data_IF_036951979902
#
_entry.id   IF_036951979902
#
_cell.length_a   1.000
_cell.length_b   1.000
_cell.length_c   1.000
_cell.angle_alpha   90.00
_cell.angle_beta   90.00
_cell.angle_gamma   90.00
#
_symmetry.space_group_name_H-M   'P 1'
#
loop_
_entity.id
_entity.type
_entity.pdbx_description
1 polymer ?
#
# COMPACT_ATOMS: atom_id res chain seq x y z
N UNK A 1 -10.06 -22.34 60.76
CA UNK A 1 -10.61 -22.90 59.47
C UNK A 1 -11.77 -21.67 58.44
N UNK A 2 -11.13 -21.37 57.94
CA UNK A 2 -11.93 -20.36 57.07
C UNK A 2 -11.89 -20.31 55.69
N UNK A 3 -13.51 -20.19 55.23
CA UNK A 3 -14.08 -20.75 54.14
C UNK A 3 -13.77 -19.54 52.80
N UNK A 4 -13.02 -19.43 51.72
CA UNK A 4 -12.62 -18.90 50.89
C UNK A 4 -13.73 -17.85 50.50
N UNK A 5 -13.78 -16.07 50.27
CA UNK A 5 -14.78 -15.52 49.77
C UNK A 5 -14.64 -15.60 48.14
N UNK A 6 -15.68 -15.82 47.59
CA UNK A 6 -16.03 -15.81 45.99
C UNK A 6 -16.24 -14.48 45.76
N UNK A 7 -15.24 -14.12 44.23
CA UNK A 7 -15.19 -12.91 44.17
C UNK A 7 -15.90 -13.28 42.64
N UNK A 8 -16.89 -12.28 42.87
CA UNK A 8 -18.16 -11.72 41.80
C UNK A 8 -17.26 -11.53 40.66
N UNK A 9 -17.62 -11.88 39.65
CA UNK A 9 -16.66 -10.96 38.16
C UNK A 9 -18.12 -10.37 37.91
N UNK A 10 -17.71 -9.12 37.46
CA UNK A 10 -18.20 -7.57 36.79
C UNK A 10 -18.86 -8.27 35.38
N UNK A 11 -20.51 -7.94 35.83
CA UNK A 11 -21.21 -8.23 34.78
C UNK A 11 -20.89 -6.92 33.30
N UNK A 12 -21.10 -7.63 32.48
CA UNK A 12 -20.40 -6.70 31.03
C UNK A 12 -21.82 -5.47 30.81
N UNK A 13 -21.67 -4.88 29.94
CA UNK A 13 -21.91 -3.31 29.75
C UNK A 13 -23.32 -3.27 28.49
N UNK A 14 -24.66 -3.01 28.91
CA UNK A 14 -26.10 -3.26 28.21
C UNK A 14 -25.56 -3.39 26.84
N UNK A 15 -25.46 -2.38 26.13
CA UNK A 15 -25.18 -2.72 25.17
C UNK A 15 -24.56 -3.99 23.84
N UNK A 16 -23.72 -4.84 24.92
CA UNK A 16 -23.58 -5.82 24.14
C UNK A 16 -25.09 -6.61 24.10
N UNK A 17 -25.88 -7.18 25.15
CA UNK A 17 -27.44 -7.34 24.54
C UNK A 17 -27.78 -7.11 23.78
N UNK A 18 -28.21 -5.78 22.99
CA UNK A 18 -28.62 -5.75 21.77
C UNK A 18 -27.73 -6.50 20.57
N UNK A 19 -26.85 -6.76 20.24
CA UNK A 19 -26.24 -7.17 19.50
C UNK A 19 -26.93 -8.69 19.01
N UNK A 20 -27.07 -9.74 20.34
CA UNK A 20 -26.98 -10.80 20.50
C UNK A 20 -28.96 -11.13 19.69
N UNK A 21 -29.68 -10.28 19.81
CA UNK A 21 -31.27 -10.39 19.76
C UNK A 21 -31.90 -10.31 17.87
N UNK A 22 -30.12 -9.06 17.33
CA UNK A 22 -30.42 -9.52 15.93
C UNK A 22 -29.84 -10.60 15.16
N UNK A 23 -29.39 -11.48 15.52
CA UNK A 23 -28.52 -12.83 14.77
C UNK A 23 -30.00 -14.13 15.44
N UNK A 24 -30.79 -13.93 16.33
CA UNK A 24 -32.04 -15.16 16.34
C UNK A 24 -33.09 -15.10 15.23
N UNK A 25 -32.75 -13.64 14.94
CA UNK A 25 -34.22 -13.26 14.23
C UNK A 25 -34.41 -13.62 12.33
N UNK A 26 -33.21 -14.05 12.26
CA UNK A 26 -32.37 -14.43 10.69
C UNK A 26 -32.92 -15.87 10.20
N UNK A 27 -33.00 -16.96 11.84
CA UNK A 27 -32.60 -18.26 11.36
C UNK A 27 -34.15 -18.96 10.97
N UNK A 28 -35.29 -17.69 11.18
CA UNK A 28 -36.78 -19.14 11.41
C UNK A 28 -37.69 -17.84 10.69
N UNK A 29 -37.50 -17.66 9.20
CA UNK A 29 -38.33 -17.79 7.94
C UNK A 29 -38.28 -18.22 7.01
N UNK A 30 -38.42 -19.62 6.84
CA UNK A 30 -38.55 -19.68 5.27
C UNK A 30 -38.93 -21.48 5.40
N UNK A 31 -39.68 -21.96 5.41
CA UNK A 31 -40.54 -23.37 4.94
C UNK A 31 -41.71 -22.55 4.23
N UNK A 32 -41.41 -23.22 2.71
CA UNK A 32 -42.22 -23.33 1.98
C UNK A 32 -42.05 -23.83 0.72
N UNK A 33 -42.37 -25.23 1.12
CA UNK A 33 -42.63 -26.11 -0.42
C UNK A 33 -43.67 -25.63 -1.52
N UNK A 34 -43.49 -25.07 -2.72
CA UNK A 34 -44.08 -24.72 -3.84
C UNK A 34 -43.43 -25.50 -4.61
N UNK A 35 -44.15 -25.72 -5.83
CA UNK A 35 -43.13 -26.62 -6.77
C UNK A 35 -42.75 -26.06 -8.39
N UNK A 36 -42.26 -26.62 -8.63
CA UNK A 36 -41.46 -26.49 -10.42
C UNK A 36 -42.36 -25.66 -11.33
N UNK A 37 -41.38 -24.52 -11.76
CA UNK A 37 -41.58 -24.43 -13.65
C UNK A 37 -39.81 -24.00 -13.84
N UNK A 38 -40.19 -25.32 -14.47
CA UNK A 38 -38.45 -25.16 -15.31
C UNK A 38 -39.30 -23.58 -16.46
N UNK A 39 -38.26 -23.23 -16.38
CA UNK A 39 -37.79 -22.02 -17.27
C UNK A 39 -36.92 -20.59 -17.38
N UNK A 40 -35.50 -20.70 -17.68
CA UNK A 40 -35.12 -19.72 -18.05
C UNK A 40 -33.65 -20.02 -18.16
N UNK A 41 -33.21 -21.06 -19.26
CA UNK A 41 -31.85 -21.18 -19.69
C UNK A 41 -31.25 -19.33 -19.78
N UNK A 42 -30.14 -19.05 -20.26
CA UNK A 42 -29.13 -18.35 -20.41
C UNK A 42 -29.29 -17.29 -20.15
N UNK A 43 -28.53 -16.60 -19.24
CA UNK A 43 -27.53 -15.13 -19.54
C UNK A 43 -27.22 -14.90 -18.13
N UNK A 44 -26.67 -16.02 -17.17
CA UNK A 44 -25.67 -15.78 -16.44
C UNK A 44 -24.04 -15.70 -16.11
N UNK A 45 -23.76 -16.59 -17.11
CA UNK A 45 -22.66 -17.27 -17.50
C UNK A 45 -21.71 -16.50 -17.82
N UNK A 46 -22.14 -15.57 -18.61
CA UNK A 46 -21.11 -14.36 -19.21
C UNK A 46 -20.50 -13.31 -18.34
N UNK A 47 -21.53 -12.96 -17.17
CA UNK A 47 -21.20 -12.33 -16.19
C UNK A 47 -19.95 -11.96 -15.44
N UNK A 48 -20.32 -13.19 -14.93
CA UNK A 48 -19.49 -14.32 -14.09
C UNK A 48 -17.65 -14.25 -14.92
N UNK A 49 -17.55 -14.82 -15.84
CA UNK A 49 -16.20 -14.55 -17.09
C UNK A 49 -15.53 -13.16 -16.98
N UNK A 50 -16.31 -12.59 -17.39
CA UNK A 50 -16.15 -11.42 -17.89
C UNK A 50 -15.16 -10.51 -16.36
N UNK A 51 -15.80 -10.78 -15.17
CA UNK A 51 -15.15 -9.69 -14.22
C UNK A 51 -14.35 -10.45 -13.31
N UNK A 52 -14.18 -11.60 -14.36
CA UNK A 52 -12.73 -12.70 -13.63
C UNK A 52 -11.58 -12.12 -14.59
N UNK A 53 -11.93 -12.19 -16.40
CA UNK A 53 -10.86 -12.03 -16.55
C UNK A 53 -10.55 -10.69 -16.28
N UNK A 54 -11.21 -9.28 -16.33
CA UNK A 54 -10.90 -7.86 -16.14
C UNK A 54 -10.00 -8.11 -14.73
N UNK A 55 -10.09 -8.90 -13.69
CA UNK A 55 -9.56 -8.78 -12.59
C UNK A 55 -8.51 -9.42 -12.68
N UNK A 56 -7.62 -10.40 -13.59
CA UNK A 56 -6.57 -10.99 -13.82
C UNK A 56 -5.89 -10.09 -14.64
N UNK A 57 -6.55 -9.93 -15.92
CA UNK A 57 -5.66 -8.76 -16.84
C UNK A 57 -5.06 -7.45 -16.27
N UNK A 58 -5.98 -6.71 -14.86
CA UNK A 58 -5.17 -5.86 -14.37
C UNK A 58 -4.14 -6.45 -13.34
N UNK A 59 -4.36 -7.54 -12.78
CA UNK A 59 -3.12 -7.87 -12.11
C UNK A 59 -1.99 -8.44 -12.65
N UNK A 60 -2.28 -8.69 -13.81
CA UNK A 60 -0.93 -9.14 -14.82
C UNK A 60 -0.44 -7.96 -15.37
N UNK A 61 -1.47 -6.85 -15.45
CA UNK A 61 -0.35 -5.54 -15.72
C UNK A 61 0.54 -4.67 -14.60
N UNK A 62 -0.09 -5.11 -13.72
CA UNK A 62 0.25 -4.33 -12.02
C UNK A 62 1.58 -4.94 -11.75
N UNK A 63 1.45 -6.28 -11.97
CA UNK A 63 2.75 -7.29 -11.69
C UNK A 63 3.88 -6.68 -13.54
N UNK A 64 3.72 -6.71 -14.28
CA UNK A 64 4.25 -6.30 -15.54
C UNK A 64 5.06 -5.13 -15.28
N UNK A 65 4.47 -4.22 -14.85
CA UNK A 65 5.05 -2.55 -14.49
C UNK A 65 5.49 -2.94 -13.39
N UNK A 66 5.22 -3.64 -12.28
CA UNK A 66 6.16 -3.76 -10.69
C UNK A 66 7.49 -4.23 -11.33
N UNK A 67 7.54 -5.13 -12.34
CA UNK A 67 8.67 -5.87 -12.61
C UNK A 67 9.58 -5.42 -13.48
N UNK A 68 9.09 -4.25 -14.51
CA UNK A 68 9.45 -3.53 -15.43
C UNK A 68 10.36 -2.36 -14.96
N UNK A 69 9.80 -1.62 -13.75
CA UNK A 69 10.03 -0.63 -13.42
C UNK A 69 11.20 -1.19 -11.93
N UNK A 70 10.87 -1.92 -11.38
CA UNK A 70 12.22 -2.67 -10.55
C UNK A 70 13.37 -3.17 -11.34
N UNK A 71 13.31 -3.61 -12.14
CA UNK A 71 14.18 -4.50 -12.85
C UNK A 71 15.21 -2.90 -13.49
N UNK A 72 14.33 -2.26 -14.63
CA UNK A 72 15.15 -0.72 -14.91
C UNK A 72 15.83 -0.37 -13.84
N UNK A 73 15.28 0.14 -12.37
CA UNK A 73 15.89 0.80 -11.67
C UNK A 73 16.91 0.39 -10.97
N UNK A 74 16.81 -1.22 -10.52
CA UNK A 74 17.95 -1.94 -10.10
C UNK A 74 18.99 -2.22 -11.17
N UNK A 75 18.83 -2.11 -12.46
CA UNK A 75 20.08 -1.83 -13.01
C UNK A 75 20.48 -0.61 -13.59
N UNK A 76 19.43 0.34 -13.35
CA UNK A 76 20.28 1.36 -13.21
C UNK A 76 21.17 1.62 -11.85
N UNK A 77 20.91 1.29 -10.53
CA UNK A 77 21.66 1.55 -9.61
C UNK A 77 23.20 0.94 -9.95
N UNK A 78 22.70 -0.52 -9.92
CA UNK A 78 23.76 -1.79 -9.98
C UNK A 78 25.06 -1.16 -10.92
N UNK A 79 24.54 -0.73 -12.39
CA UNK A 79 24.97 -0.33 -13.19
C UNK A 79 26.05 1.40 -13.13
N UNK A 80 25.50 1.59 -12.52
CA UNK A 80 26.02 3.23 -11.86
C UNK A 80 27.30 2.42 -10.83
N UNK A 81 26.74 2.09 -10.18
CA UNK A 81 27.57 1.83 -8.63
C UNK A 81 28.83 1.26 -9.31
N UNK A 82 28.56 -0.03 -10.10
CA UNK A 82 29.70 -0.64 -10.85
C UNK A 82 30.76 0.18 -11.71
N UNK A 83 30.11 1.44 -11.99
CA UNK A 83 31.14 2.30 -12.85
C UNK A 83 32.42 2.99 -11.93
N UNK A 84 31.16 3.68 -11.04
CA UNK A 84 32.37 4.76 -10.21
C UNK A 84 33.05 3.82 -9.06
N UNK A 85 32.31 2.47 -8.57
CA UNK A 85 33.27 1.50 -8.00
C UNK A 85 34.83 0.97 -8.83
N UNK A 86 34.50 0.91 -9.67
CA UNK A 86 35.21 0.41 -10.88
C UNK A 86 36.87 1.57 -11.44
N UNK A 87 35.98 2.60 -11.38
CA UNK A 87 36.90 3.85 -12.15
C UNK A 87 37.51 4.90 -11.60
N UNK A 88 37.16 4.73 -9.94
CA UNK A 88 37.42 6.06 -9.05
C UNK A 88 38.14 5.29 -7.67
N UNK A 89 38.97 5.95 -7.29
CA UNK A 89 39.43 5.97 -5.75
C UNK A 89 38.33 6.34 -5.16
N UNK A 90 38.11 5.73 -3.26
CA UNK A 90 37.45 6.48 -2.43
C UNK A 90 37.75 7.75 -1.99
N UNK A 91 36.93 8.63 -2.10
CA UNK A 91 36.85 10.34 -1.65
C UNK A 91 37.22 10.68 -3.02
N UNK A 92 37.11 10.11 -4.18
CA UNK A 92 38.07 10.94 -5.26
C UNK A 92 36.74 11.64 -5.66
N UNK A 93 36.98 12.92 -6.35
CA UNK A 93 35.74 13.48 -6.77
C UNK A 93 36.20 13.28 -8.63
N UNK A 94 35.12 12.67 -8.53
CA UNK A 94 34.99 11.64 -10.59
C UNK A 94 34.29 13.30 -11.62
N UNK A 95 33.70 13.83 -10.80
CA UNK A 95 33.44 15.12 -11.42
C UNK A 95 32.61 16.76 -10.72
N UNK A 96 32.23 17.47 -11.51
CA UNK A 96 31.71 18.44 -10.90
C UNK A 96 31.79 19.32 -10.28
N UNK A 97 31.85 20.73 -9.35
CA UNK A 97 30.40 20.73 -9.48
C UNK A 97 29.72 21.18 -10.77
N UNK A 98 28.57 20.56 -10.81
CA UNK A 98 27.76 20.90 -12.25
C UNK A 98 26.66 21.74 -11.36
N UNK A 99 26.08 23.08 -12.72
CA UNK A 99 25.88 24.01 -11.99
C UNK A 99 25.92 24.92 -10.50
N UNK A 100 26.41 24.25 -9.92
CA UNK A 100 26.79 24.65 -8.39
C UNK A 100 25.96 23.71 -7.67
N UNK A 101 25.29 22.45 -8.13
CA UNK A 101 24.44 22.29 -6.89
C UNK A 101 24.74 20.59 -6.41
N UNK A 102 25.65 19.99 -7.73
CA UNK A 102 25.91 19.01 -7.59
C UNK A 102 27.71 18.44 -8.02
N UNK A 103 27.94 17.25 -7.57
CA UNK A 103 29.21 16.80 -7.84
C UNK A 103 29.28 15.36 -7.66
N UNK A 104 30.45 14.50 -7.87
CA UNK A 104 30.50 13.37 -8.10
C UNK A 104 31.19 13.08 -7.17
N UNK A 105 31.47 12.17 -5.99
CA UNK A 105 32.41 11.87 -5.46
C UNK A 105 32.19 10.42 -4.98
N UNK A 106 33.00 9.70 -5.27
CA UNK A 106 32.97 8.06 -4.49
C UNK A 106 33.04 7.76 -2.74
N UNK A 107 31.93 7.31 -2.50
CA UNK A 107 31.96 7.07 -1.34
C UNK A 107 31.66 5.82 -0.82
N UNK A 108 32.17 4.77 0.22
CA UNK A 108 31.75 4.13 0.66
C UNK A 108 31.14 4.04 1.94
N UNK A 109 30.07 3.86 2.04
CA UNK A 109 29.48 3.56 3.17
C UNK A 109 28.95 2.41 4.22
N UNK A 110 29.18 2.89 5.32
CA UNK A 110 29.31 1.40 6.16
C UNK A 110 27.65 1.70 7.01
N UNK A 111 27.50 3.16 6.96
CA UNK A 111 25.91 2.97 7.67
C UNK A 111 24.54 3.51 6.89
N UNK A 112 23.67 3.92 7.79
CA UNK A 112 23.02 4.42 7.14
C UNK A 112 22.50 5.91 6.69
N UNK A 113 21.70 6.55 6.35
CA UNK A 113 21.90 7.81 6.22
C UNK A 113 22.50 8.87 7.72
N UNK A 114 23.43 9.93 7.45
CA UNK A 114 24.07 10.47 8.62
C UNK A 114 24.97 9.75 9.42
N UNK A 115 25.66 8.42 9.15
CA UNK A 115 26.10 7.40 9.70
C UNK A 115 25.44 7.19 11.01
N UNK A 116 24.57 6.73 11.14
CA UNK A 116 23.56 6.03 11.58
C UNK A 116 23.61 4.39 11.31
N UNK A 117 24.19 4.25 12.44
CA UNK A 117 24.21 2.18 12.85
C UNK A 117 25.65 2.09 11.86
N UNK A 118 26.63 3.20 12.04
CA UNK A 118 27.73 2.65 11.38
C UNK A 118 28.46 0.93 11.99
N UNK A 119 29.07 0.46 11.12
CA UNK A 119 29.29 -1.06 11.38
C UNK A 119 28.32 -2.16 11.71
N UNK A 120 27.09 -1.65 11.24
CA UNK A 120 26.19 -2.43 11.23
C UNK A 120 25.40 -3.08 9.48
N UNK A 121 26.30 -3.17 9.06
CA UNK A 121 25.96 -2.90 7.64
C UNK A 121 25.29 -4.10 7.32
N UNK A 122 24.98 -5.41 7.53
CA UNK A 122 24.68 -6.99 7.74
C UNK A 122 23.39 -6.09 8.18
N UNK A 123 23.37 -5.95 9.09
CA UNK A 123 22.04 -5.62 10.24
C UNK A 123 21.09 -4.89 9.05
N UNK A 124 21.22 -3.71 8.68
CA UNK A 124 21.07 -2.57 7.74
C UNK A 124 20.74 -3.57 6.08
N UNK A 125 21.54 -4.13 5.20
CA UNK A 125 21.02 -5.28 4.56
C UNK A 125 19.75 -5.94 4.85
N UNK A 126 19.62 -6.89 5.94
CA UNK A 126 18.41 -7.64 6.51
C UNK A 126 17.43 -6.72 6.83
N UNK A 127 17.52 -5.58 7.35
CA UNK A 127 15.82 -4.75 7.68
C UNK A 127 15.46 -4.29 5.98
N UNK A 128 16.98 -3.90 5.18
CA UNK A 128 16.28 -3.11 3.88
C UNK A 128 15.33 -4.73 3.39
N UNK A 129 15.92 -5.72 3.17
CA UNK A 129 15.29 -7.18 2.58
C UNK A 129 13.67 -7.66 3.10
N UNK A 130 13.80 -7.25 4.59
CA UNK A 130 12.30 -7.62 5.06
C UNK A 130 11.45 -6.39 4.73
N UNK A 131 11.74 -5.12 4.83
CA UNK A 131 10.86 -4.15 4.04
C UNK A 131 10.61 -3.92 3.13
N UNK A 132 11.60 -4.68 2.09
CA UNK A 132 11.00 -5.12 0.52
C UNK A 132 10.07 -6.36 0.72
N UNK A 133 9.89 -7.57 0.98
CA UNK A 133 8.97 -8.55 1.36
C UNK A 133 8.00 -8.05 1.97
N UNK A 134 8.06 -7.14 3.13
CA UNK A 134 6.72 -6.66 3.42
C UNK A 134 5.97 -5.67 2.70
N UNK A 135 6.98 -5.22 1.51
CA UNK A 135 5.99 -4.07 0.41
C UNK A 135 5.51 -5.08 -0.39
N UNK A 136 6.02 -6.13 -1.06
CA UNK A 136 5.73 -6.68 -2.04
C UNK A 136 4.18 -7.68 -1.28
N UNK A 137 4.51 -7.90 -0.66
CA UNK A 137 3.64 -8.92 0.56
C UNK A 137 1.99 -7.93 0.54
N UNK A 138 2.30 -6.76 0.73
CA UNK A 138 1.31 -5.88 0.38
C UNK A 138 0.45 -5.66 -0.76
N UNK A 139 1.42 -5.20 -1.71
CA UNK A 139 0.80 -5.40 -2.99
C UNK A 139 0.46 -5.93 -3.69
N UNK A 140 0.91 -7.63 -3.41
CA UNK A 140 0.46 -8.92 -3.93
C UNK A 140 -0.55 -9.33 -3.55
N UNK A 141 -0.79 -9.20 -1.69
CA UNK A 141 -1.95 -10.00 -1.06
C UNK A 141 -2.93 -9.10 -0.22
N UNK A 142 -2.30 -7.98 0.12
CA UNK A 142 -3.29 -7.08 1.05
C UNK A 142 -4.03 -6.15 0.09
N UNK A 143 -3.42 -5.80 -0.88
CA UNK A 143 -4.16 -4.37 -1.42
C UNK A 143 -4.62 -5.18 -2.88
N UNK A 144 -6.14 -5.44 -2.97
CA UNK A 144 -6.67 -5.97 -3.54
C UNK A 144 -6.94 -5.26 -5.34
N UNK A 145 -6.87 -3.95 -5.48
CA UNK A 145 -6.72 -2.67 -6.07
C UNK A 145 -5.83 -1.97 -6.52
N UNK A 146 -4.50 -1.97 -6.17
CA UNK A 146 -3.72 -1.10 -5.78
C UNK A 146 -3.69 0.08 -7.01
N UNK A 147 -3.67 1.38 -6.71
CA UNK A 147 -3.72 2.73 -7.66
C UNK A 147 -1.81 2.54 -8.16
N UNK A 148 -1.61 2.77 -9.54
CA UNK A 148 -0.47 2.74 -10.29
C UNK A 148 0.82 3.68 -9.46
N UNK A 149 0.33 4.78 -8.80
CA UNK A 149 1.23 5.53 -7.72
C UNK A 149 1.79 3.98 -7.07
N UNK A 150 0.60 3.57 -6.44
CA UNK A 150 0.97 2.21 -5.30
C UNK A 150 2.33 1.17 -5.98
N UNK A 151 2.43 0.63 -7.40
CA UNK A 151 2.47 0.14 -8.11
C UNK A 151 3.74 0.08 -8.32
N UNK A 152 4.34 1.62 -8.51
CA UNK A 152 5.35 2.23 -9.56
C UNK A 152 6.32 3.04 -7.88
N UNK A 153 5.87 3.34 -6.76
CA UNK A 153 6.22 3.37 -5.86
C UNK A 153 7.13 2.32 -4.98
N UNK A 154 6.07 1.12 -4.92
CA UNK A 154 6.31 -0.22 -4.19
C UNK A 154 7.86 -0.69 -4.94
N UNK A 155 7.47 -0.58 -6.83
CA UNK A 155 8.77 -0.88 -7.52
C UNK A 155 9.99 -0.76 -7.13
N UNK A 156 9.89 0.62 -6.98
CA UNK A 156 10.92 1.85 -6.26
C UNK A 156 11.76 1.44 -5.18
N UNK A 157 10.89 1.38 -4.45
CA UNK A 157 11.52 0.88 -2.75
C UNK A 157 12.54 -0.28 -2.93
N UNK A 158 11.75 -1.41 -3.71
CA UNK A 158 11.88 -2.83 -3.77
C UNK A 158 13.02 -2.62 -4.24
N UNK A 159 13.31 -2.24 -5.32
CA UNK A 159 14.57 -2.11 -6.16
C UNK A 159 15.44 -0.88 -5.54
N UNK A 160 15.50 -0.22 -4.77
CA UNK A 160 16.63 0.87 -4.30
C UNK A 160 16.74 -0.14 -2.71
N UNK A 161 15.74 -0.75 -2.38
CA UNK A 161 16.25 -1.42 -1.01
C UNK A 161 16.86 -2.86 -1.43
N UNK A 162 16.66 -3.78 -2.34
CA UNK A 162 17.64 -4.71 -3.08
C UNK A 162 18.90 -4.27 -3.47
N UNK A 163 18.91 -2.97 -4.51
CA UNK A 163 20.51 -2.46 -4.97
C UNK A 163 21.14 -2.63 -3.21
N UNK A 164 20.88 -1.72 -2.59
CA UNK A 164 21.30 -1.33 -1.37
C UNK A 164 21.99 -2.52 -0.53
N UNK A 165 20.55 -3.16 -0.49
CA UNK A 165 20.94 -4.77 0.36
C UNK A 165 22.06 -5.48 -0.38
N UNK A 166 22.14 -5.54 -1.50
CA UNK A 166 23.54 -6.65 -2.94
C UNK A 166 24.48 -5.92 -2.04
N UNK A 167 24.59 -4.89 -2.38
CA UNK A 167 26.26 -3.95 -1.78
C UNK A 167 26.97 -4.57 -0.80
N UNK A 168 26.22 -4.34 0.24
CA UNK A 168 25.77 -4.65 2.27
C UNK A 168 26.53 -5.99 2.34
N UNK A 169 25.69 -7.08 1.55
CA UNK A 169 25.91 -8.68 1.80
C UNK A 169 27.39 -8.73 0.38
N UNK A 170 27.82 -8.43 -0.22
CA UNK A 170 28.58 -8.45 -1.10
C UNK A 170 30.03 -7.65 -1.06
N UNK A 171 29.71 -6.29 -0.59
CA UNK A 171 30.67 -5.85 -0.53
C UNK A 171 30.85 -5.44 1.04
N UNK A 172 30.26 -4.79 1.95
CA UNK A 172 30.28 -4.92 3.04
C UNK A 172 30.13 -3.49 3.58
N UNK A 173 29.64 -2.50 2.49
CA UNK A 173 29.09 -1.07 2.45
C UNK A 173 28.66 -0.60 1.09
N UNK A 174 28.01 0.16 1.28
CA UNK A 174 26.92 0.95 -0.46
C UNK A 174 27.94 1.53 -0.88
N UNK A 175 27.73 2.06 -2.30
CA UNK A 175 28.32 2.51 -3.13
C UNK A 175 27.92 4.01 -3.50
N UNK A 176 28.72 4.81 -2.88
CA UNK A 176 27.52 6.26 -3.40
C UNK A 176 28.76 7.28 -3.60
N UNK A 177 27.67 8.04 -4.37
CA UNK A 177 28.55 8.58 -5.80
C UNK A 177 28.04 10.40 -5.92
N UNK A 178 26.46 10.47 -5.31
CA UNK A 178 25.80 11.72 -5.54
C UNK A 178 26.22 12.73 -4.88
N UNK A 179 27.30 13.64 -4.40
CA UNK A 179 27.13 14.54 -3.15
C UNK A 179 26.27 16.06 -4.13
N UNK A 180 25.18 16.24 -2.95
CA UNK A 180 25.31 17.76 -3.03
C UNK A 180 25.81 18.74 -2.93
N UNK A 181 26.25 19.96 -3.39
CA UNK A 181 27.02 21.23 -2.94
C UNK A 181 26.59 22.30 -2.52
N UNK A 182 25.37 22.10 -2.23
CA UNK A 182 24.34 23.54 -2.11
C UNK A 182 23.96 23.54 -0.66
N UNK A 183 23.92 22.16 -0.20
CA UNK A 183 23.25 22.22 1.22
C UNK A 183 24.66 20.72 1.98
N UNK A 184 25.02 20.86 3.03
CA UNK A 184 25.12 19.71 4.16
C UNK A 184 24.36 18.56 4.02
N UNK A 185 24.23 17.32 2.98
CA UNK A 185 23.40 16.43 3.24
C UNK A 185 24.51 15.12 2.27
N UNK A 186 24.23 14.16 3.05
CA UNK A 186 24.78 12.64 2.80
C UNK A 186 25.20 12.36 1.08
N UNK A 187 26.22 12.18 1.09
CA UNK A 187 26.43 11.63 -0.53
C UNK A 187 25.55 10.35 -0.75
N UNK A 188 24.68 10.08 -1.82
CA UNK A 188 23.77 9.05 -2.02
C UNK A 188 24.20 8.47 -3.31
N UNK A 189 22.84 7.36 -3.64
CA UNK A 189 23.05 6.68 -5.02
C UNK A 189 21.61 6.71 -5.59
N UNK A 190 21.83 5.90 -6.81
CA UNK A 190 20.79 5.80 -7.62
C UNK A 190 19.49 4.80 -6.42
N UNK A 191 19.88 3.66 -6.14
CA UNK A 191 18.55 2.90 -4.92
C UNK A 191 18.14 4.13 -3.99
N UNK A 192 19.15 5.37 -3.35
CA UNK A 192 18.57 5.91 -2.36
C UNK A 192 17.39 6.92 -3.11
N UNK A 193 17.78 7.32 -4.07
CA UNK A 193 16.37 8.11 -4.96
C UNK A 193 15.17 6.99 -4.97
N UNK A 194 15.05 6.00 -5.57
CA UNK A 194 14.74 5.03 -5.76
C UNK A 194 13.51 4.71 -4.25
N UNK A 195 14.59 4.61 -3.24
CA UNK A 195 13.66 4.73 -1.94
C UNK A 195 12.57 5.95 -1.18
N UNK A 196 13.59 6.94 -1.76
CA UNK A 196 12.74 8.07 -1.06
C UNK A 196 11.55 8.39 -2.22
N UNK A 197 12.02 8.75 -3.52
CA UNK A 197 10.70 8.92 -4.40
C UNK A 197 9.96 7.78 -4.81
N UNK A 198 9.98 6.50 -4.62
CA UNK A 198 9.01 5.67 -4.40
C UNK A 198 8.29 5.54 -3.24
N UNK A 199 8.99 5.65 -1.86
CA UNK A 199 8.11 5.66 -0.72
C UNK A 199 7.01 7.13 -0.68
N UNK A 200 7.31 8.76 -1.33
CA UNK A 200 6.55 9.51 -1.34
C UNK A 200 5.62 9.13 -2.55
N UNK A 201 6.11 8.20 -3.73
CA UNK A 201 4.95 7.93 -4.39
C UNK A 201 3.55 6.90 -4.20
N UNK A 202 4.48 5.77 -3.37
CA UNK A 202 3.41 4.80 -2.71
C UNK A 202 2.68 5.11 -1.50
N UNK A 203 2.78 6.40 -0.54
CA UNK A 203 2.06 6.87 0.58
C UNK A 203 1.03 7.99 -0.62
N UNK A 204 1.46 8.79 -1.57
CA UNK A 204 0.62 9.74 -2.05
C UNK A 204 -0.33 8.58 -2.63
N UNK A 205 -0.39 7.35 -3.48
CA UNK A 205 -0.84 6.17 -3.85
C UNK A 205 -2.18 6.27 -3.05
N UNK A 206 -1.63 5.92 -1.35
CA UNK A 206 -2.48 5.61 -0.72
C UNK A 206 -3.52 6.34 -0.29
N UNK A 207 -2.92 7.81 -0.29
CA UNK A 207 -3.73 8.73 0.43
C UNK A 207 -4.97 9.05 -0.56
N UNK A 208 -4.45 8.87 -1.75
CA UNK A 208 -5.59 9.16 -3.30
C UNK A 208 -6.47 7.68 -3.25
N UNK A 209 -6.16 6.95 -2.87
CA UNK A 209 -7.19 5.90 -2.61
C UNK A 209 -7.95 5.45 -1.49
N UNK A 210 -7.41 6.23 0.01
CA UNK A 210 -8.57 6.79 1.10
C UNK A 210 -9.80 7.52 0.47
N UNK A 211 -8.88 8.67 0.27
CA UNK A 211 -9.96 9.77 -0.60
C UNK A 211 -11.30 10.00 -1.66
N UNK A 212 -10.61 8.48 -2.69
CA UNK A 212 -11.59 8.29 -3.06
C UNK A 212 -12.79 7.40 -2.46
N UNK A 213 -12.38 6.43 -1.91
CA UNK A 213 -13.43 5.34 -0.92
C UNK A 213 -14.16 6.42 -0.13
N UNK A 214 -13.28 7.32 0.29
CA UNK A 214 -14.60 8.20 0.75
C UNK A 214 -15.55 9.23 0.49
N UNK A 215 -15.28 9.44 -0.97
CA UNK A 215 -16.21 10.20 -2.05
C UNK A 215 -16.66 9.66 -2.36
N UNK A 216 -17.01 8.25 -2.69
CA UNK A 216 -18.06 7.30 -3.23
C UNK A 216 -18.85 6.75 -1.91
N UNK A 217 -18.13 7.03 -1.04
CA UNK A 217 -19.31 6.25 0.03
C UNK A 217 -20.37 7.85 0.47
N UNK A 218 -19.66 8.85 0.50
CA UNK A 218 -20.53 10.22 0.92
C UNK A 218 -21.15 10.10 -0.54
N UNK A 219 -20.73 9.97 -1.74
CA UNK A 219 -22.08 10.00 -3.12
C UNK A 219 -23.22 9.08 -2.68
N UNK A 220 -22.95 7.84 -2.05
CA UNK A 220 -24.08 6.74 -2.27
C UNK A 220 -25.03 7.61 -0.92
N UNK A 221 -24.22 7.72 -0.14
CA UNK A 221 -25.30 8.33 1.21
C UNK A 221 -26.12 9.41 0.69
N UNK A 222 -26.04 10.72 0.19
CA UNK A 222 -27.03 11.51 -0.60
C UNK A 222 -27.66 11.17 -2.07
N UNK A 223 -26.98 10.23 -2.75
CA UNK A 223 -28.10 9.05 -3.71
C UNK A 223 -29.33 8.33 -2.89
N UNK A 224 -28.88 8.10 -1.85
CA UNK A 224 -29.80 7.24 -0.96
C UNK A 224 -31.07 8.44 -0.05
N UNK A 225 -31.14 9.36 0.40
CA UNK A 225 -32.10 10.50 0.30
C UNK A 225 -32.62 10.38 -0.54
N UNK A 226 -34.38 10.32 0.08
CA UNK A 226 -35.84 10.02 -0.80
C UNK A 226 -35.86 11.35 -1.62
N UNK A 227 -37.07 10.94 -2.27
CA UNK A 227 -38.12 12.11 -3.21
C UNK A 227 -38.94 12.11 -2.66
N UNK A 228 -39.07 14.21 -2.64
CA UNK A 228 -39.94 14.76 -1.41
C UNK A 228 -41.37 13.82 -2.24
N UNK A 229 -42.26 13.10 -1.26
CA UNK A 229 -43.22 12.82 -1.58
C UNK A 229 -44.09 14.15 -1.42
N UNK A 230 -45.31 14.71 -2.80
CA UNK A 230 -45.95 15.65 -2.25
C UNK A 230 -46.96 15.47 -1.33
N UNK A 231 -46.96 16.69 -0.24
CA UNK A 231 -47.94 16.42 1.07
C UNK A 231 -48.81 16.50 0.46
N UNK A 232 -49.91 15.50 1.12
CA UNK A 232 -51.30 15.09 1.32
C UNK A 232 -51.86 16.37 2.19
N UNK A 233 -52.30 17.13 1.54
CA UNK A 233 -53.28 18.82 1.75
C UNK A 233 -54.43 17.59 2.56
N UNK A 234 -54.48 17.11 3.81
CA UNK A 234 -55.72 16.58 4.68
C UNK A 234 -56.47 18.39 5.02
N UNK A 235 -57.24 18.36 5.02
CA UNK A 235 -58.21 19.12 5.77
C UNK A 235 -59.44 20.23 5.43
N UNK A 236 -60.38 19.60 4.96
CA UNK A 236 -61.92 20.44 5.42
C UNK A 236 -63.18 19.70 5.91
N UNK A 237 -63.71 19.60 7.15
CA UNK A 237 -64.36 18.84 7.54
C UNK A 237 -65.83 19.12 7.41
N UNK A 238 -66.35 17.99 8.16
CA UNK A 238 -68.14 18.08 7.56
C UNK A 238 -68.75 18.71 8.94
N UNK A 239 -69.26 19.57 8.56
CA UNK A 239 -70.29 20.80 8.74
C UNK A 239 -71.88 20.42 8.94
N UNK A 240 -72.34 19.84 10.27
CA UNK A 240 -73.70 19.15 10.18
C UNK A 240 -74.81 20.16 9.67
N UNK A 241 -75.81 20.36 9.48
CA UNK A 241 -77.50 20.28 9.02
C UNK A 241 -77.65 21.98 8.56
#
# INVERSE_FOLDING_TARGET
MELPRARRQPEPPVRVRALRRRARRHRLRGSGVGRLSEDRRGTGVGAVGGAGALGRAARLRDTLVFGAVALVWLALDTLTKGYFNGSFAVGEVAGGPFLGLVRFRLVHNTGAAWGMFGDSTFLLGVVSIVVCLVLVAYLFFLSPRPGMLEVVGVALVVAGGLGNAFDRFTLGYVVDFIEPVFIDFPVFNVADIGVTCGFVLFVAGMILAYRRADREAAALAEGSGEPQAPGDGGGEGPGER
#
